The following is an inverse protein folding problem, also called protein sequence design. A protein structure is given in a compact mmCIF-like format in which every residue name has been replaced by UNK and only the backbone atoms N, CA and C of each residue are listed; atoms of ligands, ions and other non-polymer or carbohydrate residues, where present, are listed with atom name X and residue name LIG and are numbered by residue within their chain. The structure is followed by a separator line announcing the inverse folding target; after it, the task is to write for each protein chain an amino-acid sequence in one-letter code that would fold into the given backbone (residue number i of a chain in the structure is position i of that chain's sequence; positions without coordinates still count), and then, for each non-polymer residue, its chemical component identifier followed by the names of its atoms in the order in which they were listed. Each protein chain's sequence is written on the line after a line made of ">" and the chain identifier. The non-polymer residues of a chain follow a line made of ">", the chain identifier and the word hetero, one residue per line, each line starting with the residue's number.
data_IF_228354469270
#
_entry.id   IF_228354469270
#
_cell.length_a   1.000
_cell.length_b   1.000
_cell.length_c   1.000
_cell.angle_alpha   90.00
_cell.angle_beta   90.00
_cell.angle_gamma   90.00
#
_symmetry.space_group_name_H-M   'P 1'
#
loop_
_entity.id
_entity.type
_entity.pdbx_description
1 polymer ?
#
# COMPACT_ATOMS: atom_id res chain seq x y z
N UNK A 1 0.58 -14.43 -14.98
CA UNK A 1 2.01 -13.92 -14.68
C UNK A 1 2.59 -13.16 -14.12
N UNK A 2 2.51 -12.42 -15.63
CA UNK A 2 3.29 -11.21 -16.22
C UNK A 2 2.84 -10.02 -15.78
N UNK A 3 1.54 -10.01 -16.13
CA UNK A 3 0.19 -8.97 -15.52
C UNK A 3 0.72 -8.39 -13.94
N UNK A 4 0.35 -9.41 -13.58
CA UNK A 4 0.52 -9.40 -11.99
C UNK A 4 1.81 -9.14 -11.15
N UNK A 5 3.02 -9.11 -12.26
CA UNK A 5 3.89 -8.97 -11.85
C UNK A 5 4.60 -7.40 -11.86
N UNK A 6 4.13 -7.13 -13.34
CA UNK A 6 3.96 -5.57 -13.43
C UNK A 6 3.59 -4.77 -12.51
N UNK A 7 1.97 -4.78 -12.46
CA UNK A 7 1.28 -3.90 -11.15
C UNK A 7 1.89 -3.99 -9.96
N UNK A 8 2.26 -5.11 -9.51
CA UNK A 8 3.48 -5.20 -7.92
C UNK A 8 4.21 -4.33 -8.29
N UNK A 9 5.19 -4.67 -9.50
CA UNK A 9 6.32 -3.73 -9.56
C UNK A 9 6.08 -1.91 -9.67
N UNK A 10 5.22 -1.60 -10.39
CA UNK A 10 4.06 -0.14 -10.59
C UNK A 10 4.05 0.22 -9.25
N UNK A 11 3.31 -0.29 -8.48
CA UNK A 11 2.90 0.09 -7.16
C UNK A 11 4.27 0.28 -6.32
N UNK A 12 4.99 -0.61 -6.49
CA UNK A 12 6.08 -0.55 -4.90
C UNK A 12 7.09 1.46 -5.05
N UNK A 13 7.17 1.44 -6.50
CA UNK A 13 7.18 2.42 -6.78
C UNK A 13 7.00 3.76 -6.36
N UNK A 14 5.77 3.73 -6.66
CA UNK A 14 4.60 4.42 -6.06
C UNK A 14 4.60 4.79 -4.32
N UNK A 15 4.78 3.87 -3.29
CA UNK A 15 5.14 3.41 -2.05
C UNK A 15 6.22 4.14 -1.58
N UNK A 16 7.66 3.90 -2.58
CA UNK A 16 8.73 5.21 -2.44
C UNK A 16 8.89 6.22 -2.36
N UNK A 17 7.50 7.00 -3.37
CA UNK A 17 7.24 8.54 -2.94
C UNK A 17 7.11 8.68 -2.18
N UNK A 18 5.83 7.58 -1.47
CA UNK A 18 4.87 7.91 0.17
C UNK A 18 6.13 8.30 1.03
N UNK A 19 6.85 6.77 1.11
CA UNK A 19 8.35 6.90 1.83
C UNK A 19 8.89 8.69 2.52
N UNK A 20 8.90 8.73 0.73
CA UNK A 20 10.24 10.17 0.77
C UNK A 20 9.41 11.15 1.37
N UNK A 21 7.93 11.15 0.82
CA UNK A 21 7.11 12.44 1.97
C UNK A 21 6.64 12.47 2.90
N UNK A 22 6.94 11.30 3.37
CA UNK A 22 6.84 11.00 4.74
C UNK A 22 7.72 11.47 5.52
N UNK A 23 9.08 11.30 4.85
CA UNK A 23 10.47 11.62 5.42
C UNK A 23 10.42 13.55 5.29
N UNK A 24 10.54 13.57 4.66
CA UNK A 24 10.13 15.35 4.06
C UNK A 24 8.75 15.93 5.39
N UNK A 25 7.86 15.36 5.77
CA UNK A 25 7.11 15.86 7.00
C UNK A 25 7.56 15.29 8.00
N UNK A 26 8.54 14.50 8.28
CA UNK A 26 8.72 14.07 9.83
C UNK A 26 7.69 13.20 10.37
N UNK A 27 7.28 11.91 9.46
CA UNK A 27 6.34 11.50 9.63
C UNK A 27 7.26 9.84 9.33
N UNK A 28 6.45 8.40 10.38
CA UNK A 28 6.92 7.57 9.97
C UNK A 28 6.05 6.66 9.26
N UNK A 29 6.23 5.69 8.51
CA UNK A 29 5.51 4.93 7.64
C UNK A 29 6.57 3.40 7.32
N UNK A 30 5.38 2.46 6.72
CA UNK A 30 5.94 0.83 6.68
C UNK A 30 5.08 0.43 5.82
N UNK A 31 5.89 -0.63 5.05
CA UNK A 31 4.86 -1.56 3.77
C UNK A 31 4.52 -2.56 4.62
N UNK A 32 3.15 -2.97 4.72
CA UNK A 32 2.70 -4.46 5.36
C UNK A 32 1.81 -5.01 4.04
N UNK A 33 2.80 -5.89 3.56
CA UNK A 33 2.02 -6.70 2.76
C UNK A 33 1.60 -8.42 3.35
N UNK A 34 1.67 -8.22 4.54
CA UNK A 34 0.91 -9.47 4.81
C UNK A 34 -0.11 -8.72 5.66
N UNK A 35 -1.15 -9.31 5.22
CA UNK A 35 -2.74 -8.78 5.68
C UNK A 35 -3.86 -9.78 5.03
N UNK A 36 -4.98 -9.90 5.54
CA UNK A 36 -5.96 -10.67 5.19
C UNK A 36 -6.95 -10.18 4.08
N UNK A 37 -6.70 -9.77 3.07
CA UNK A 37 -7.57 -9.32 1.56
C UNK A 37 -8.94 -8.60 1.95
N UNK A 38 -9.52 -9.98 2.58
CA UNK A 38 -10.97 -10.10 2.40
C UNK A 38 -11.46 -9.10 3.70
N UNK A 39 -10.64 -9.09 4.67
CA UNK A 39 -11.06 -8.48 5.42
C UNK A 39 -10.98 -6.92 5.58
N UNK A 40 -9.72 -6.51 5.03
CA UNK A 40 -9.46 -5.15 4.99
C UNK A 40 -10.47 -4.85 3.69
N UNK A 41 -10.78 -5.28 2.18
CA UNK A 41 -11.96 -5.01 1.26
C UNK A 41 -13.30 -4.61 2.26
N UNK A 42 -13.37 -5.14 2.85
CA UNK A 42 -14.88 -5.10 3.87
C UNK A 42 -14.92 -3.32 4.60
N UNK A 43 -13.52 -3.73 5.20
CA UNK A 43 -13.62 -2.62 6.18
C UNK A 43 -13.52 -1.14 5.44
N UNK A 44 -12.65 -1.10 4.49
CA UNK A 44 -12.53 0.21 3.68
C UNK A 44 -13.94 0.06 2.88
N UNK A 45 -14.73 -0.65 2.52
CA UNK A 45 -15.61 -0.71 1.65
C UNK A 45 -15.73 -0.42 0.28
N UNK A 46 -14.38 -1.66 -0.28
CA UNK A 46 -13.66 -1.28 -1.67
C UNK A 46 -14.30 -2.11 -2.61
N UNK A 47 -14.35 -1.62 -4.23
CA UNK A 47 -14.77 -2.03 -4.96
C UNK A 47 -14.59 -3.50 -5.50
N UNK A 48 -15.31 -3.94 -6.22
CA UNK A 48 -15.32 -5.88 -6.46
C UNK A 48 -14.06 -5.85 -7.62
N UNK A 49 -13.64 -4.88 -8.54
CA UNK A 49 -12.71 -4.63 -8.91
C UNK A 49 -11.23 -5.07 -9.19
N UNK A 50 -11.51 -4.15 -7.60
CA UNK A 50 -9.84 -3.30 -7.00
C UNK A 50 -9.39 -4.68 -6.34
N UNK A 51 -8.19 -4.30 -5.68
CA UNK A 51 -7.55 -5.33 -5.09
C UNK A 51 -6.42 -4.49 -4.33
N UNK A 52 -6.74 -5.20 -2.99
CA UNK A 52 -5.21 -4.75 -1.62
C UNK A 52 -3.96 -4.71 -2.34
N UNK A 53 -2.97 -3.88 -2.27
CA UNK A 53 -1.83 -4.54 -2.35
C UNK A 53 -1.07 -4.65 -1.25
N UNK A 54 -1.11 -3.64 -0.73
CA UNK A 54 -0.18 -2.99 0.49
C UNK A 54 -1.16 -2.28 1.48
N UNK A 55 -0.74 -2.12 2.68
CA UNK A 55 -1.03 -0.69 3.85
C UNK A 55 0.06 -0.11 4.07
N UNK A 56 0.10 1.01 4.13
CA UNK A 56 1.06 1.91 4.65
C UNK A 56 0.53 3.04 5.58
N UNK A 57 0.78 2.71 6.89
CA UNK A 57 0.17 3.57 8.12
C UNK A 57 1.26 4.70 7.95
N UNK A 58 0.74 5.89 8.35
CA UNK A 58 1.03 6.95 8.53
C UNK A 58 0.94 7.00 10.11
N UNK A 59 2.06 7.38 10.37
CA UNK A 59 2.62 8.41 11.92
C UNK A 59 3.44 9.19 12.30
N UNK A 60 2.93 10.15 13.23
CA UNK A 60 4.11 11.06 13.91
C UNK A 60 5.87 10.09 14.27
N UNK A 61 6.63 10.29 14.36
CA UNK A 61 7.92 10.10 14.54
C UNK A 61 8.53 10.13 16.06
#
# INVERSE_FOLDING_TARGET
>A
MKESCWITNKTFLCAQNVYLQAVSLNLGTVVVGAFQDDTVRLVINMPDEECPLYIMPIGKK
#
